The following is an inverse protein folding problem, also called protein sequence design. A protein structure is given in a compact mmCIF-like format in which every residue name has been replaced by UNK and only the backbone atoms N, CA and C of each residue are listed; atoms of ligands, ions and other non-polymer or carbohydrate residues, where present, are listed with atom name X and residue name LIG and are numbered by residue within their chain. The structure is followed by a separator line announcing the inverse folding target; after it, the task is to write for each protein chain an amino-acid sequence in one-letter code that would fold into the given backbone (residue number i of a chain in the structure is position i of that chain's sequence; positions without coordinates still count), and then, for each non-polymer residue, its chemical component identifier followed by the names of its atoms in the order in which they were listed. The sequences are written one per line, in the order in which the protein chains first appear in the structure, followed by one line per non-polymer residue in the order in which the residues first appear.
data_IF_760432737101
#
_entry.id   IF_760432737101
#
_cell.length_a   1.000
_cell.length_b   1.000
_cell.length_c   1.000
_cell.angle_alpha   90.00
_cell.angle_beta   90.00
_cell.angle_gamma   90.00
#
_symmetry.space_group_name_H-M   'P 1'
#
loop_
_entity.id
_entity.type
_entity.pdbx_description
1 polymer ?
#
# COMPACT_ATOMS: atom_id res chain seq x y z
N UNK A 1 -39.39 -11.18 33.80
CA UNK A 1 -39.96 -10.63 32.81
C UNK A 1 -38.60 -9.32 32.06
N UNK A 2 -38.41 -10.19 31.34
CA UNK A 2 -37.09 -9.44 30.40
C UNK A 2 -37.58 -9.37 29.03
N UNK A 3 -38.11 -7.88 28.75
CA UNK A 3 -38.41 -7.60 27.56
C UNK A 3 -36.75 -7.14 26.66
N UNK A 4 -36.64 -8.06 25.38
CA UNK A 4 -36.24 -7.88 24.40
C UNK A 4 -36.53 -6.65 23.37
N UNK A 5 -35.35 -5.87 23.59
CA UNK A 5 -35.27 -4.60 22.40
C UNK A 5 -34.54 -5.06 21.05
N UNK A 6 -35.47 -5.31 20.05
CA UNK A 6 -35.37 -5.26 18.65
C UNK A 6 -34.23 -4.55 18.22
N UNK A 7 -33.26 -5.08 17.39
CA UNK A 7 -32.17 -3.95 17.09
C UNK A 7 -32.90 -3.80 15.64
N UNK A 8 -33.31 -2.55 14.80
CA UNK A 8 -33.53 -2.17 13.51
C UNK A 8 -32.16 -1.94 13.09
N UNK A 9 -32.52 -2.21 11.80
CA UNK A 9 -31.20 -2.11 10.77
C UNK A 9 -30.68 -0.81 10.75
N UNK A 10 -29.50 0.16 11.23
CA UNK A 10 -29.53 1.39 10.71
C UNK A 10 -28.82 1.65 9.41
N UNK A 11 -29.62 2.22 8.23
CA UNK A 11 -29.55 3.26 7.26
C UNK A 11 -27.68 3.56 7.53
N UNK A 12 -27.10 3.36 6.50
CA UNK A 12 -25.48 3.87 6.28
C UNK A 12 -25.87 5.37 6.05
N UNK A 13 -24.67 6.05 6.40
CA UNK A 13 -25.25 7.93 6.70
C UNK A 13 -25.07 8.29 5.08
N UNK A 14 -25.92 9.00 5.10
CA UNK A 14 -25.69 9.78 3.07
C UNK A 14 -25.02 9.74 2.43
N UNK A 15 -23.66 10.54 3.08
CA UNK A 15 -22.39 10.73 2.03
C UNK A 15 -21.75 9.10 1.33
N UNK A 16 -21.98 7.85 2.13
CA UNK A 16 -21.95 6.62 1.67
C UNK A 16 -22.61 6.63 0.83
N UNK A 17 -24.16 6.84 0.36
CA UNK A 17 -24.50 6.70 -0.96
C UNK A 17 -24.18 7.48 -1.87
N UNK A 18 -23.54 8.64 -1.80
CA UNK A 18 -23.52 9.60 -2.85
C UNK A 18 -22.01 9.07 -3.24
N UNK A 19 -20.89 8.26 -2.45
CA UNK A 19 -19.76 7.78 -3.16
C UNK A 19 -19.89 6.70 -3.75
N UNK A 20 -20.98 5.79 -3.53
CA UNK A 20 -21.52 4.56 -4.23
C UNK A 20 -22.14 4.91 -5.72
N UNK A 21 -22.67 5.85 -5.67
CA UNK A 21 -23.13 6.16 -6.97
C UNK A 21 -22.19 6.97 -7.50
N UNK A 22 -21.29 7.74 -7.37
CA UNK A 22 -20.39 8.60 -8.31
C UNK A 22 -19.35 7.15 -8.55
N UNK A 23 -19.06 6.29 -8.24
CA UNK A 23 -17.88 5.21 -7.89
C UNK A 23 -18.60 4.22 -9.66
N UNK A 24 -20.36 3.77 -9.32
CA UNK A 24 -20.84 2.73 -10.12
C UNK A 24 -20.83 3.77 -11.53
N UNK A 25 -20.75 4.95 -11.83
CA UNK A 25 -21.39 5.42 -13.04
C UNK A 25 -19.49 5.65 -13.56
N UNK A 26 -18.19 5.74 -12.90
CA UNK A 26 -17.05 4.98 -14.00
C UNK A 26 -16.66 3.57 -14.51
N UNK A 27 -17.50 3.22 -13.99
CA UNK A 27 -17.27 1.41 -14.11
C UNK A 27 -18.16 0.74 -14.81
N UNK A 28 -18.84 1.63 -15.91
CA UNK A 28 -19.46 0.87 -16.74
C UNK A 28 -19.70 1.26 -17.81
N UNK A 29 -18.09 1.67 -18.57
CA UNK A 29 -17.72 2.01 -19.84
C UNK A 29 -16.35 0.76 -20.05
N UNK A 30 -17.11 -0.07 -20.76
CA UNK A 30 -16.66 -0.72 -21.97
C UNK A 30 -16.53 -1.90 -21.92
N UNK A 31 -17.63 -2.84 -22.45
CA UNK A 31 -18.01 -4.27 -22.79
C UNK A 31 -17.89 -4.04 -24.55
N UNK A 32 -16.84 -4.58 -25.18
CA UNK A 32 -17.04 -4.91 -26.70
C UNK A 32 -16.06 -5.46 -27.37
N UNK A 33 -15.74 -7.33 -27.45
CA UNK A 33 -14.66 -7.50 -28.46
C UNK A 33 -15.59 -8.38 -29.64
N UNK A 34 -14.72 -7.51 -30.75
CA UNK A 34 -14.58 -7.73 -32.03
C UNK A 34 -13.53 -8.32 -32.68
N UNK A 35 -14.00 -9.68 -32.95
CA UNK A 35 -12.81 -10.72 -33.94
C UNK A 35 -12.89 -10.45 -35.26
N UNK A 36 -11.52 -10.17 -36.02
CA UNK A 36 -11.64 -11.03 -37.86
C UNK A 36 -10.36 -11.83 -37.94
N UNK A 37 -10.28 -12.68 -38.77
CA UNK A 37 -9.09 -13.44 -38.81
C UNK A 37 -8.79 -13.05 -40.31
N UNK A 38 -7.19 -13.24 -40.41
CA UNK A 38 -6.52 -13.63 -41.84
C UNK A 38 -5.36 -14.67 -41.52
N UNK A 39 -4.81 -14.84 -43.10
CA UNK A 39 -4.70 -16.56 -43.14
C UNK A 39 -3.29 -16.41 -44.10
N UNK A 40 -1.90 -17.04 -43.85
CA UNK A 40 -1.18 -17.59 -44.54
C UNK A 40 0.06 -17.07 -45.27
N UNK A 41 1.12 -17.12 -45.36
CA UNK A 41 1.67 -18.17 -45.76
C UNK A 41 3.74 -17.63 -46.43
N UNK A 42 4.40 -18.27 -45.22
CA UNK A 42 6.08 -18.71 -45.98
C UNK A 42 6.72 -19.20 -45.17
N UNK A 43 7.46 -19.98 -46.09
CA UNK A 43 8.90 -21.19 -45.13
C UNK A 43 9.97 -20.27 -45.59
N UNK A 44 10.95 -20.39 -44.59
CA UNK A 44 12.50 -20.64 -44.84
C UNK A 44 13.43 -19.80 -44.01
N UNK A 45 14.31 -20.25 -43.76
CA UNK A 45 15.61 -20.10 -42.32
C UNK A 45 15.09 -20.50 -41.25
N UNK A 46 14.85 -22.37 -40.80
CA UNK A 46 14.81 -22.96 -39.91
C UNK A 46 16.49 -23.17 -39.33
N UNK A 47 16.72 -22.14 -37.94
CA UNK A 47 17.66 -22.31 -37.19
C UNK A 47 18.07 -21.39 -36.42
N UNK A 48 18.55 -20.51 -36.81
CA UNK A 48 19.00 -19.12 -36.19
C UNK A 48 17.99 -18.02 -35.56
N UNK A 49 16.97 -18.01 -36.55
CA UNK A 49 15.45 -17.00 -36.48
C UNK A 49 14.76 -17.27 -35.33
N UNK A 50 15.01 -19.17 -34.94
CA UNK A 50 13.48 -19.13 -33.61
C UNK A 50 13.79 -19.03 -32.38
N UNK A 51 15.41 -18.67 -32.14
CA UNK A 51 15.97 -18.49 -30.60
C UNK A 51 15.11 -17.04 -30.64
N UNK A 52 15.41 -16.31 -31.30
CA UNK A 52 15.17 -14.58 -31.38
C UNK A 52 13.67 -14.32 -31.48
N UNK A 53 13.05 -15.23 -32.03
CA UNK A 53 11.89 -15.09 -32.01
C UNK A 53 10.75 -15.69 -30.79
N UNK A 54 11.86 -16.73 -30.16
CA UNK A 54 10.97 -16.89 -29.16
C UNK A 54 11.62 -15.73 -27.82
N UNK A 55 12.94 -15.78 -27.61
CA UNK A 55 12.88 -14.09 -27.05
C UNK A 55 12.29 -12.95 -27.31
N UNK A 56 12.02 -12.91 -28.42
CA UNK A 56 10.89 -11.38 -28.63
C UNK A 56 9.66 -12.02 -28.32
N UNK A 57 8.91 -12.72 -28.74
CA UNK A 57 8.10 -13.20 -27.69
C UNK A 57 7.88 -13.49 -26.28
N UNK A 58 9.13 -13.56 -25.71
CA UNK A 58 9.17 -13.56 -24.27
C UNK A 58 9.03 -12.38 -23.59
N UNK A 59 10.09 -11.18 -24.58
CA UNK A 59 9.91 -9.89 -24.12
C UNK A 59 8.44 -9.17 -24.36
N UNK A 60 7.79 -10.04 -25.22
CA UNK A 60 6.46 -8.94 -25.33
C UNK A 60 5.12 -9.95 -24.70
N UNK A 61 5.62 -10.82 -23.85
CA UNK A 61 4.84 -12.02 -22.88
C UNK A 61 5.16 -10.86 -21.73
N UNK A 62 6.57 -11.30 -21.34
CA UNK A 62 7.13 -10.50 -19.97
C UNK A 62 6.77 -8.67 -20.22
N UNK A 63 6.91 -8.23 -20.91
CA UNK A 63 6.93 -6.70 -21.39
C UNK A 63 5.48 -5.93 -21.25
N UNK A 64 4.82 -6.88 -22.15
CA UNK A 64 3.22 -6.80 -22.27
C UNK A 64 2.63 -6.83 -20.47
N UNK A 65 2.84 -7.72 -20.11
CA UNK A 65 2.44 -8.22 -18.98
C UNK A 65 2.85 -7.24 -17.79
N UNK A 66 4.26 -6.65 -17.93
CA UNK A 66 4.81 -5.32 -16.96
C UNK A 66 3.47 -3.82 -17.69
N UNK A 67 3.78 -3.43 -18.92
CA UNK A 67 2.78 -2.48 -19.51
C UNK A 67 1.22 -2.73 -19.00
N UNK A 68 0.71 -4.34 -18.94
CA UNK A 68 -0.94 -4.36 -18.54
C UNK A 68 -0.71 -3.52 -16.99
N UNK A 69 0.35 -4.25 -16.02
CA UNK A 69 0.28 -4.11 -14.67
C UNK A 69 0.37 -2.36 -14.38
N UNK A 70 1.36 -2.22 -15.29
CA UNK A 70 1.88 -0.09 -14.94
C UNK A 70 1.13 0.47 -15.99
N UNK A 71 0.23 0.01 -16.52
CA UNK A 71 -0.53 0.32 -17.51
C UNK A 71 -2.21 0.72 -17.19
N UNK A 72 -2.59 0.03 -16.49
CA UNK A 72 -3.76 0.45 -15.27
C UNK A 72 -3.76 1.74 -14.33
N UNK A 73 -2.25 1.69 -13.65
CA UNK A 73 -1.82 2.56 -12.71
C UNK A 73 -2.12 3.71 -13.19
N UNK A 74 -2.06 4.47 -14.67
CA UNK A 74 -2.19 5.50 -15.06
C UNK A 74 -3.72 6.20 -15.62
N UNK A 75 -4.47 4.88 -15.91
CA UNK A 75 -5.57 5.75 -16.53
C UNK A 75 -6.84 5.53 -15.12
N UNK A 76 -6.35 5.02 -13.75
CA UNK A 76 -7.56 5.30 -12.48
C UNK A 76 -7.31 6.53 -11.60
N UNK A 77 -6.10 7.44 -11.97
CA UNK A 77 -5.63 8.52 -11.09
C UNK A 77 -6.05 9.45 -12.10
N UNK A 78 -6.87 9.53 -13.08
CA UNK A 78 -7.25 10.62 -13.97
C UNK A 78 -8.67 10.93 -13.82
N UNK A 79 -9.45 10.29 -13.21
CA UNK A 79 -11.00 9.90 -13.27
C UNK A 79 -11.62 10.94 -11.75
N UNK A 80 -10.83 11.56 -11.24
CA UNK A 80 -11.30 12.23 -9.78
C UNK A 80 -10.91 13.95 -9.84
N UNK A 81 -10.41 14.06 -11.12
CA UNK A 81 -10.06 15.65 -10.71
C UNK A 81 -10.85 16.39 -11.79
N UNK A 82 -12.29 16.95 -11.40
CA UNK A 82 -13.02 17.76 -11.19
C UNK A 82 -14.25 17.91 -10.91
N UNK A 83 -14.98 18.52 -9.30
CA UNK A 83 -15.81 19.73 -9.21
C UNK A 83 -15.07 20.63 -8.86
N UNK A 84 -15.36 22.15 -9.56
CA UNK A 84 -14.74 23.30 -9.12
C UNK A 84 -16.52 23.91 -8.46
N UNK A 85 -16.46 23.34 -6.75
CA UNK A 85 -17.14 24.76 -6.52
C UNK A 85 -16.90 24.79 -4.95
N UNK A 86 -16.52 25.97 -4.54
CA UNK A 86 -15.99 26.27 -3.20
C UNK A 86 -14.81 25.39 -2.19
N UNK A 87 -13.88 25.66 -1.79
CA UNK A 87 -13.21 24.48 -1.18
C UNK A 87 -13.29 23.82 -0.08
N UNK A 88 -14.84 23.26 0.50
CA UNK A 88 -14.26 21.98 1.57
C UNK A 88 -13.64 21.07 0.84
N UNK A 89 -12.31 20.86 1.08
CA UNK A 89 -11.45 20.18 0.77
C UNK A 89 -11.32 18.66 0.80
N UNK A 90 -12.79 17.82 0.42
CA UNK A 90 -12.96 16.69 0.12
C UNK A 90 -12.14 15.84 -0.83
N UNK A 91 -10.76 15.47 -0.57
CA UNK A 91 -9.82 14.67 -1.18
C UNK A 91 -9.84 13.32 -0.97
N UNK A 92 -10.17 12.67 -2.07
CA UNK A 92 -10.31 11.17 -2.06
C UNK A 92 -9.40 10.70 -2.86
N UNK A 93 -8.09 9.70 -2.31
CA UNK A 93 -7.26 9.04 -3.42
C UNK A 93 -7.30 7.48 -3.22
N UNK A 94 -6.90 7.25 -4.14
CA UNK A 94 -6.76 5.84 -3.96
C UNK A 94 -5.37 4.99 -3.96
N UNK A 95 -4.72 4.39 -3.39
CA UNK A 95 -3.83 4.63 -2.65
C UNK A 95 -3.14 3.04 -3.12
N UNK A 96 -4.09 2.29 -2.77
CA UNK A 96 -3.68 0.62 -3.55
C UNK A 96 -4.69 -0.49 -4.06
N UNK A 97 -4.31 -1.20 -4.85
CA UNK A 97 -5.41 -1.80 -5.32
C UNK A 97 -4.99 -3.11 -5.82
N UNK A 98 -4.92 -4.30 -4.53
CA UNK A 98 -4.28 -5.43 -4.83
C UNK A 98 -5.13 -6.98 -4.75
N UNK A 99 -5.70 -7.87 -5.47
CA UNK A 99 -6.62 -8.94 -5.71
C UNK A 99 -8.02 -8.61 -5.39
N UNK A 100 -8.04 -7.26 -6.40
CA UNK A 100 -9.50 -6.84 -6.03
C UNK A 100 -9.80 -6.14 -5.03
N UNK A 101 -9.04 -6.05 -4.06
CA UNK A 101 -9.46 -5.04 -2.91
C UNK A 101 -9.31 -3.72 -3.53
N UNK A 102 -9.18 -2.75 -2.57
CA UNK A 102 -8.99 -1.57 -2.82
C UNK A 102 -8.72 -0.22 -1.68
N UNK A 103 -7.87 -0.04 -1.16
CA UNK A 103 -7.27 1.20 -0.01
C UNK A 103 -7.82 2.50 -0.68
N UNK A 104 -8.71 3.73 -0.13
CA UNK A 104 -8.62 4.59 -0.31
C UNK A 104 -8.47 5.59 1.37
N UNK A 105 -7.75 6.99 0.71
CA UNK A 105 -7.36 7.63 1.91
C UNK A 105 -8.64 9.16 1.00
N UNK A 106 -9.41 8.91 1.99
CA UNK A 106 -9.80 10.60 2.05
C UNK A 106 -9.46 11.31 3.13
N UNK A 107 -9.64 12.77 2.85
CA UNK A 107 -9.22 13.60 3.52
C UNK A 107 -10.40 15.30 3.47
N UNK A 108 -10.50 15.30 4.84
CA UNK A 108 -11.78 16.28 4.32
C UNK A 108 -11.50 17.26 5.65
N UNK A 109 -12.25 17.91 6.72
CA UNK A 109 -12.29 19.02 7.22
C UNK A 109 -11.59 18.46 8.71
N UNK A 110 -12.57 17.39 9.06
CA UNK A 110 -12.37 16.40 10.08
C UNK A 110 -11.22 15.56 10.42
N UNK A 111 -10.10 15.57 9.43
CA UNK A 111 -8.96 14.78 9.01
C UNK A 111 -8.86 14.07 7.91
N UNK A 112 -8.32 12.29 8.25
CA UNK A 112 -8.20 11.35 7.47
C UNK A 112 -9.35 10.32 7.94
N UNK A 113 -9.54 9.83 6.77
CA UNK A 113 -9.84 8.43 6.79
C UNK A 113 -9.71 7.38 5.80
N UNK A 114 -9.17 6.14 6.59
CA UNK A 114 -8.98 4.96 5.21
C UNK A 114 -9.83 4.09 4.84
N UNK A 115 -10.87 3.72 4.09
CA UNK A 115 -11.37 3.12 3.67
C UNK A 115 -10.88 2.03 3.00
N UNK A 116 -11.27 0.68 3.01
CA UNK A 116 -10.93 -0.49 2.13
C UNK A 116 -12.64 -1.19 1.96
N UNK A 117 -12.45 -1.57 0.47
CA UNK A 117 -13.44 -2.66 -0.27
C UNK A 117 -12.61 -3.74 -0.56
N UNK A 118 -12.94 -4.95 -0.46
CA UNK A 118 -12.67 -6.27 -0.70
C UNK A 118 -13.22 -6.89 -2.43
N UNK A 119 -12.16 -7.72 -2.58
CA UNK A 119 -13.05 -8.24 -3.72
C UNK A 119 -14.20 -9.41 -3.45
N UNK A 120 -15.18 -8.80 -4.48
CA UNK A 120 -16.42 -9.85 -4.14
C UNK A 120 -17.21 -9.41 -3.14
N UNK A 121 -17.06 -7.78 -2.77
CA UNK A 121 -17.76 -7.03 -1.62
C UNK A 121 -18.58 -6.10 -2.33
N UNK A 122 -19.30 -5.72 -2.34
CA UNK A 122 -20.30 -4.35 -2.70
C UNK A 122 -19.75 -3.21 -2.11
N UNK A 123 -19.46 -2.89 -0.75
CA UNK A 123 -19.67 -2.06 0.26
C UNK A 123 -18.34 -1.75 0.83
N UNK A 124 -17.72 -0.57 0.95
CA UNK A 124 -16.64 -0.21 2.25
C UNK A 124 -16.62 0.24 3.65
N UNK A 125 -15.43 -0.26 3.72
CA UNK A 125 -15.47 -0.64 5.60
C UNK A 125 -14.27 0.88 5.93
N UNK A 126 -14.82 1.66 7.02
CA UNK A 126 -13.85 2.07 7.43
C UNK A 126 -13.29 1.92 8.55
N UNK A 127 -11.72 1.91 8.26
CA UNK A 127 -10.46 1.54 9.47
C UNK A 127 -10.27 2.58 10.57
N UNK A 128 -10.72 3.65 10.52
CA UNK A 128 -10.02 4.67 11.16
C UNK A 128 -10.99 5.90 11.68
N UNK A 129 -12.43 4.95 11.78
CA UNK A 129 -13.47 5.94 12.77
C UNK A 129 -13.47 6.40 13.63
N UNK A 130 -12.08 6.15 14.73
CA UNK A 130 -11.62 6.86 15.98
C UNK A 130 -9.97 7.28 15.66
N UNK A 131 -9.75 7.84 14.70
CA UNK A 131 -8.57 7.68 14.40
C UNK A 131 -8.31 8.72 12.91
N UNK A 132 -8.37 10.20 13.43
CA UNK A 132 -8.58 11.20 12.21
C UNK A 132 -7.35 11.59 11.26
N UNK A 133 -6.07 11.03 12.27
CA UNK A 133 -4.85 11.67 12.10
C UNK A 133 -3.90 10.78 10.95
N UNK A 134 -4.81 8.96 10.47
CA UNK A 134 -4.01 7.91 9.93
C UNK A 134 -3.76 8.53 8.44
N UNK A 135 -2.78 7.90 7.91
CA UNK A 135 -2.01 8.41 6.98
C UNK A 135 -1.04 7.23 6.58
N UNK A 136 -0.90 7.58 5.51
CA UNK A 136 0.52 6.92 4.17
C UNK A 136 -0.41 4.99 4.53
N UNK A 137 -1.47 4.62 3.89
CA UNK A 137 -1.75 3.18 4.37
C UNK A 137 -1.54 2.68 3.21
N UNK A 138 -0.92 1.01 3.25
CA UNK A 138 -0.53 0.18 2.53
C UNK A 138 -1.87 -1.01 2.29
N UNK A 139 -1.73 -2.08 1.19
CA UNK A 139 -2.35 -3.24 1.09
C UNK A 139 -1.59 -3.97 1.20
N UNK A 140 -1.63 -5.25 1.70
CA UNK A 140 -1.40 -6.07 1.70
C UNK A 140 -1.31 -7.37 0.44
N UNK A 141 -0.49 -8.11 -0.29
CA UNK A 141 -0.63 -8.42 -1.72
C UNK A 141 -2.24 -9.14 -1.40
N UNK A 142 -2.15 -9.72 -0.40
CA UNK A 142 -3.56 -10.66 -0.38
C UNK A 142 -4.84 -9.91 0.19
N UNK A 143 -4.87 -8.59 0.20
CA UNK A 143 -6.10 -7.85 0.65
C UNK A 143 -6.23 -8.11 1.86
N UNK A 144 -5.71 -8.83 2.53
CA UNK A 144 -5.97 -9.04 4.22
C UNK A 144 -5.92 -8.15 5.11
N UNK A 145 -4.63 -7.52 4.97
CA UNK A 145 -4.28 -6.60 6.06
C UNK A 145 -3.75 -4.86 5.20
N UNK A 146 -4.39 -4.36 6.39
CA UNK A 146 -4.14 -2.56 6.00
C UNK A 146 -2.57 -2.27 7.05
N UNK A 147 -1.71 -1.65 6.69
CA UNK A 147 -1.27 -0.80 7.84
C UNK A 147 -0.97 0.57 7.21
N UNK A 148 -1.12 1.72 8.35
CA UNK A 148 -0.98 2.86 8.37
C UNK A 148 -0.16 3.78 9.57
N UNK A 149 -0.12 4.62 9.42
CA UNK A 149 0.19 5.62 10.51
C UNK A 149 -0.53 6.31 11.17
N UNK A 150 -0.44 6.28 12.43
CA UNK A 150 -1.29 6.91 13.17
C UNK A 150 -0.49 7.77 14.06
N UNK A 151 -0.95 9.32 14.11
CA UNK A 151 -0.60 10.47 15.41
C UNK A 151 -1.41 10.60 16.29
N UNK A 152 -2.51 9.81 16.71
CA UNK A 152 -3.02 10.47 18.12
C UNK A 152 -2.15 10.41 19.28
N UNK A 153 -1.60 9.53 19.24
CA UNK A 153 -0.84 9.86 20.83
C UNK A 153 0.78 10.12 19.73
N UNK A 154 1.68 9.04 20.10
CA UNK A 154 3.13 9.54 19.16
C UNK A 154 2.90 8.69 17.86
N UNK A 155 3.69 8.93 17.01
CA UNK A 155 3.85 8.31 15.54
C UNK A 155 3.92 6.82 15.61
N UNK A 156 3.05 5.75 15.37
CA UNK A 156 2.85 4.81 15.47
C UNK A 156 2.27 4.01 14.15
N UNK A 157 2.88 2.91 14.40
CA UNK A 157 2.15 1.65 13.10
C UNK A 157 0.91 0.94 13.48
N UNK A 158 -0.55 0.91 12.81
CA UNK A 158 -1.57 0.16 13.14
C UNK A 158 -1.42 -0.72 11.99
N UNK A 159 -1.51 -2.43 12.28
CA UNK A 159 -1.45 -2.98 11.06
C UNK A 159 -3.69 -3.39 11.57
N UNK A 160 -4.28 -2.84 10.66
CA UNK A 160 -5.84 -3.49 11.09
C UNK A 160 -6.27 -5.05 9.97
N UNK A 161 -6.46 -5.65 10.39
CA UNK A 161 -7.57 -7.13 9.66
C UNK A 161 -8.91 -6.37 8.98
N UNK A 162 -8.43 -6.32 7.61
CA UNK A 162 -9.94 -5.82 6.70
C UNK A 162 -11.22 -6.21 6.79
N UNK A 163 -11.05 -7.35 7.25
CA UNK A 163 -12.09 -8.49 7.67
C UNK A 163 -12.64 -8.59 9.16
N UNK A 164 -12.15 -7.57 10.52
CA UNK A 164 -12.53 -7.98 11.68
C UNK A 164 -11.65 -6.15 12.70
N UNK A 165 -12.68 -6.35 13.18
CA UNK A 165 -11.64 -5.14 14.33
C UNK A 165 -10.80 -5.42 15.25
N UNK A 166 -9.88 -5.99 14.77
CA UNK A 166 -8.78 -6.82 15.39
C UNK A 166 -7.75 -5.68 14.27
N UNK A 167 -7.21 -4.78 15.56
CA UNK A 167 -6.05 -4.53 15.06
C UNK A 167 -4.67 -4.50 16.07
N UNK A 168 -3.35 -4.65 15.41
CA UNK A 168 -2.02 -4.60 15.77
C UNK A 168 -1.58 -3.15 16.02
N UNK A 169 -0.71 -3.02 16.85
CA UNK A 169 0.00 -1.43 16.79
C UNK A 169 1.55 -1.56 17.36
N UNK A 170 2.26 -1.05 16.56
CA UNK A 170 3.97 -0.92 16.89
C UNK A 170 4.05 0.32 17.31
N UNK A 171 4.36 0.51 18.42
CA UNK A 171 4.51 2.20 19.29
C UNK A 171 5.68 2.32 19.38
N UNK A 172 6.66 3.40 19.62
CA UNK A 172 7.60 3.79 19.65
C UNK A 172 8.25 3.11 20.75
N UNK A 173 7.88 2.99 21.73
CA UNK A 173 7.95 1.99 22.81
C UNK A 173 8.99 1.17 22.97
N UNK A 174 7.95 0.17 22.09
CA UNK A 174 7.94 -1.22 21.58
C UNK A 174 9.18 -1.11 20.62
N UNK A 175 9.50 -0.53 19.77
CA UNK A 175 10.30 0.02 18.79
C UNK A 175 11.93 0.26 19.08
N UNK A 176 11.49 1.10 20.35
CA UNK A 176 12.67 1.34 21.42
C UNK A 176 13.46 -0.04 22.14
N UNK A 177 12.50 -0.78 22.42
CA UNK A 177 12.51 -1.95 23.38
C UNK A 177 13.24 -3.10 22.11
N UNK A 178 12.77 -3.45 21.44
CA UNK A 178 13.29 -4.34 20.19
C UNK A 178 14.77 -4.31 19.65
N UNK A 179 14.60 -2.75 19.24
CA UNK A 179 16.02 -2.55 18.80
C UNK A 179 17.10 -2.49 19.80
N UNK A 180 16.85 -2.29 20.90
CA UNK A 180 18.11 -1.91 21.95
C UNK A 180 18.84 -3.52 22.00
N UNK A 181 17.74 -4.34 22.15
CA UNK A 181 17.57 -6.00 22.34
C UNK A 181 18.97 -6.34 21.15
N UNK A 182 18.30 -5.92 19.63
CA UNK A 182 19.27 -6.53 18.63
C UNK A 182 20.75 -5.64 18.81
N UNK A 183 20.36 -4.59 18.20
CA UNK A 183 21.74 -3.59 18.00
C UNK A 183 23.11 -3.62 19.26
N UNK A 184 22.38 -3.47 20.68
CA UNK A 184 23.39 -3.23 21.28
C UNK A 184 24.05 -1.83 21.18
N UNK A 185 23.35 -1.09 20.78
CA UNK A 185 23.34 0.31 21.06
C UNK A 185 22.30 1.10 21.18
N UNK A 186 23.07 2.83 21.95
CA UNK A 186 21.61 4.09 21.86
C UNK A 186 21.73 4.09 20.23
N UNK A 187 20.55 3.70 20.01
CA UNK A 187 20.47 5.33 18.48
C UNK A 187 19.69 6.26 18.79
N UNK A 188 19.55 6.31 20.67
CA UNK A 188 18.51 7.53 21.07
C UNK A 188 16.80 7.26 20.74
N UNK A 189 16.18 8.44 20.88
CA UNK A 189 14.35 8.56 20.37
C UNK A 189 14.81 8.23 19.08
N UNK A 190 13.82 7.06 18.84
CA UNK A 190 13.00 6.32 17.72
C UNK A 190 11.51 6.54 17.61
N UNK A 191 11.39 7.23 15.74
CA UNK A 191 10.27 7.04 15.79
C UNK A 191 9.42 6.82 14.69
N UNK A 192 8.17 6.27 14.12
CA UNK A 192 7.37 6.00 13.22
C UNK A 192 7.84 7.15 12.16
N UNK A 193 8.58 6.91 10.84
CA UNK A 193 8.56 8.00 10.01
C UNK A 193 7.70 8.38 8.95
N UNK A 194 6.82 9.22 9.03
CA UNK A 194 5.43 9.51 8.49
C UNK A 194 5.51 9.87 7.11
N UNK A 195 6.68 10.12 6.81
CA UNK A 195 6.56 10.49 5.27
C UNK A 195 6.44 9.24 4.73
N UNK A 196 6.43 7.81 5.10
CA UNK A 196 6.83 6.84 4.15
C UNK A 196 6.22 5.87 4.70
N UNK A 197 5.22 5.15 3.65
CA UNK A 197 4.21 4.51 3.80
C UNK A 197 4.89 2.81 4.37
N UNK A 198 4.55 2.12 5.36
CA UNK A 198 5.06 0.83 5.78
C UNK A 198 4.81 0.06 4.59
N UNK A 199 5.23 -1.21 4.09
CA UNK A 199 5.09 -2.00 3.32
C UNK A 199 4.71 -3.99 3.41
N UNK A 200 3.82 -3.99 4.00
CA UNK A 200 2.95 -5.61 4.18
C UNK A 200 3.69 -6.54 2.85
N UNK A 201 4.58 -7.96 3.75
CA UNK A 201 5.09 -8.98 3.02
C UNK A 201 3.85 -9.66 1.74
N UNK A 202 4.21 -10.14 0.79
CA UNK A 202 3.04 -10.81 0.34
C UNK A 202 2.28 -12.19 1.08
N UNK A 203 3.36 -12.69 2.05
CA UNK A 203 2.48 -13.44 2.73
C UNK A 203 2.01 -12.91 4.36
N UNK A 204 1.64 -12.04 4.39
CA UNK A 204 1.44 -10.90 5.22
C UNK A 204 1.67 -11.15 6.81
N UNK A 205 3.08 -11.51 6.48
CA UNK A 205 3.80 -11.58 7.82
C UNK A 205 4.69 -10.73 8.41
N UNK A 206 5.40 -10.55 7.50
CA UNK A 206 6.56 -9.40 7.45
C UNK A 206 5.58 -8.18 7.33
N UNK A 207 6.20 -6.38 7.61
CA UNK A 207 6.15 -5.56 7.59
C UNK A 207 7.33 -4.52 7.79
N UNK A 208 7.88 -3.88 6.56
CA UNK A 208 8.76 -3.39 6.39
C UNK A 208 8.37 -1.80 6.33
N UNK A 209 9.03 -0.72 6.68
CA UNK A 209 8.87 0.42 7.50
C UNK A 209 10.44 1.19 7.92
N UNK A 210 10.26 2.33 7.80
CA UNK A 210 11.44 3.36 8.44
C UNK A 210 11.36 3.54 9.52
N UNK A 211 12.45 4.02 10.23
CA UNK A 211 12.82 4.88 11.74
C UNK A 211 13.08 6.09 11.75
N UNK A 212 12.60 7.07 12.08
CA UNK A 212 12.99 8.12 12.07
C UNK A 212 13.90 8.39 13.49
N UNK A 213 15.56 8.97 13.42
CA UNK A 213 16.00 9.88 14.67
C UNK A 213 15.83 11.00 15.23
N UNK A 214 15.23 11.33 15.99
CA UNK A 214 14.79 12.76 16.66
C UNK A 214 16.20 13.03 16.45
N UNK A 215 16.12 14.79 16.20
CA UNK A 215 17.23 15.99 15.92
C UNK A 215 18.70 14.97 14.97
N UNK A 216 18.27 13.61 13.92
CA UNK A 216 19.45 13.24 13.26
C UNK A 216 18.44 13.46 11.78
N UNK A 217 18.88 13.99 11.10
CA UNK A 217 18.84 13.69 9.44
C UNK A 217 18.60 12.21 8.85
N UNK A 218 18.63 11.27 9.68
CA UNK A 218 19.03 9.95 9.71
C UNK A 218 17.61 9.07 9.80
N UNK A 219 17.61 8.10 8.50
CA UNK A 219 15.99 6.96 8.78
C UNK A 219 16.72 5.50 8.84
N UNK A 220 16.43 4.83 9.18
CA UNK A 220 17.15 3.43 9.58
C UNK A 220 15.58 2.57 8.61
N UNK A 221 15.29 1.49 7.67
CA UNK A 221 14.92 0.46 7.23
C UNK A 221 14.90 -0.79 8.70
N UNK A 222 13.36 -0.77 8.86
CA UNK A 222 13.23 -1.79 9.84
C UNK A 222 12.36 -2.81 9.41
N UNK A 223 12.37 -4.45 9.54
CA UNK A 223 11.85 -5.30 9.25
C UNK A 223 11.02 -6.09 10.37
N UNK A 224 9.71 -6.20 10.80
CA UNK A 224 8.73 -6.28 11.67
C UNK A 224 8.31 -8.23 11.28
N UNK A 225 8.52 -8.80 12.55
CA UNK A 225 7.12 -9.63 12.42
C UNK A 225 6.12 -9.11 13.17
N UNK A 226 4.94 -9.43 12.10
CA UNK A 226 3.48 -9.46 12.79
C UNK A 226 2.40 -10.42 12.73
N UNK A 227 2.87 -11.67 12.50
CA UNK A 227 2.45 -12.83 12.95
C UNK A 227 2.20 -12.65 14.33
N UNK A 228 3.61 -12.07 15.00
CA UNK A 228 4.19 -12.17 16.61
C UNK A 228 3.01 -11.52 17.04
N UNK A 229 2.31 -11.58 18.24
CA UNK A 229 1.98 -10.72 19.89
C UNK A 229 2.82 -10.59 20.40
N UNK A 230 2.99 -9.71 21.22
CA UNK A 230 3.09 -8.00 19.81
C UNK A 230 4.25 -8.48 18.85
N UNK A 231 3.72 -7.85 17.85
CA UNK A 231 4.99 -7.38 16.64
C UNK A 231 6.13 -7.59 17.25
N UNK A 232 7.37 -7.92 16.50
CA UNK A 232 8.94 -8.18 17.12
C UNK A 232 9.15 -7.50 15.75
N UNK A 233 10.52 -6.39 15.56
CA UNK A 233 11.04 -6.07 15.00
C UNK A 233 12.12 -6.81 14.93
N UNK A 234 12.29 -7.55 14.15
CA UNK A 234 13.03 -9.05 13.87
C UNK A 234 14.60 -8.64 12.81
N UNK A 235 14.69 -7.29 11.94
CA UNK A 235 15.96 -7.13 11.07
C UNK A 235 15.79 -5.85 11.05
N UNK A 236 17.23 -4.97 10.94
CA UNK A 236 17.48 -3.85 10.69
C UNK A 236 18.10 -3.83 9.31
N UNK A 237 18.48 -2.84 8.99
CA UNK A 237 19.29 -2.29 7.35
C UNK A 237 20.24 -1.44 8.22
N UNK A 238 21.57 -2.13 7.99
CA UNK A 238 22.89 -1.58 8.41
C UNK A 238 22.93 0.04 7.58
N UNK A 239 22.59 0.10 6.49
CA UNK A 239 22.49 1.61 6.49
C UNK A 239 21.49 2.77 6.48
N UNK A 240 22.04 3.84 7.12
CA UNK A 240 20.96 5.02 7.30
C UNK A 240 20.74 5.83 6.01
N UNK A 241 19.63 6.31 5.92
CA UNK A 241 19.38 7.26 4.65
C UNK A 241 19.17 8.45 5.47
N UNK A 242 19.01 9.32 4.17
CA UNK A 242 18.61 11.12 4.99
C UNK A 242 17.14 11.53 4.85
N UNK A 243 16.58 11.88 5.64
CA UNK A 243 15.15 12.10 6.05
C UNK A 243 14.47 12.75 5.19
N UNK A 244 15.30 13.78 4.40
CA UNK A 244 14.86 14.78 3.19
C UNK A 244 14.66 13.76 2.07
N UNK A 245 15.00 12.53 1.41
CA UNK A 245 14.99 12.03 0.47
C UNK A 245 13.50 11.38 0.71
N UNK A 246 12.65 11.53 -0.79
CA UNK A 246 11.84 10.46 -0.57
C UNK A 246 11.85 9.47 -1.01
N UNK A 247 11.20 8.03 0.27
CA UNK A 247 11.58 6.45 -0.03
C UNK A 247 10.33 5.96 -0.28
N UNK A 248 10.19 4.76 -1.40
CA UNK A 248 8.97 3.96 -0.97
C UNK A 248 9.79 2.42 -1.19
N UNK A 249 8.99 1.37 -0.32
CA UNK A 249 8.90 -0.21 -0.37
C UNK A 249 8.15 -0.74 -0.41
N UNK A 250 8.68 -1.87 -1.73
CA UNK A 250 7.96 -2.67 -2.02
C UNK A 250 8.61 -3.80 -1.70
N UNK A 251 7.99 -4.91 -1.72
CA UNK A 251 8.28 -6.49 -1.90
C UNK A 251 8.29 -7.14 -3.08
N UNK A 252 9.24 -7.84 -3.42
CA UNK A 252 9.51 -8.66 -4.58
C UNK A 252 8.86 -9.83 -4.20
N UNK A 253 8.99 -10.55 -3.31
CA UNK A 253 8.72 -11.91 -2.86
C UNK A 253 8.83 -11.95 -0.86
N UNK A 254 8.49 -12.55 -0.58
CA UNK A 254 8.81 -12.94 0.99
C UNK A 254 9.75 -12.62 1.90
N UNK A 255 10.99 -12.46 1.25
CA UNK A 255 12.18 -12.29 1.94
C UNK A 255 13.13 -11.00 0.83
N UNK A 256 12.49 -10.27 -0.21
CA UNK A 256 13.24 -9.67 -0.50
C UNK A 256 12.17 -8.16 -1.18
N UNK A 257 13.31 -7.10 -0.96
CA UNK A 257 12.15 -5.82 -1.37
C UNK A 257 12.97 -5.05 -1.60
N UNK A 258 12.55 -3.92 -2.57
CA UNK A 258 12.80 -3.07 -3.37
C UNK A 258 12.78 -2.27 -2.57
N UNK A 259 13.81 -0.66 -2.37
CA UNK A 259 13.56 0.63 -1.64
C UNK A 259 14.14 1.57 -2.87
N UNK A 260 13.37 2.31 -3.13
CA UNK A 260 13.18 3.38 -3.89
C UNK A 260 14.05 4.77 -2.97
N UNK A 261 14.94 5.68 -3.38
CA UNK A 261 15.03 6.27 -2.97
C UNK A 261 14.91 7.55 -3.94
N UNK A 262 14.70 8.54 -3.84
CA UNK A 262 14.29 9.77 -5.26
C UNK A 262 14.18 10.87 -4.56
N UNK A 263 15.91 11.11 -4.85
CA UNK A 263 16.06 13.22 -4.49
C UNK A 263 15.91 13.66 -5.67
N UNK A 264 14.94 14.35 -4.95
CA UNK A 264 14.45 16.19 -5.62
C UNK A 264 15.05 16.58 -6.49
N UNK A 265 16.52 17.08 -5.66
CA UNK A 265 17.52 18.10 -5.81
C UNK A 265 18.24 17.11 -6.84
N UNK A 266 18.61 16.50 -6.98
CA UNK A 266 19.74 15.82 -7.78
C UNK A 266 18.78 15.32 -8.88
N UNK A 267 17.77 14.73 -8.88
CA UNK A 267 17.26 13.87 -9.94
C UNK A 267 17.70 12.77 -10.31
N UNK A 268 18.23 12.01 -8.82
CA UNK A 268 18.59 10.86 -9.22
C UNK A 268 17.83 9.73 -8.60
N UNK A 269 17.71 8.70 -9.07
CA UNK A 269 16.51 7.74 -8.54
C UNK A 269 17.72 6.68 -8.42
N UNK A 270 17.83 6.21 -6.95
CA UNK A 270 18.57 4.84 -6.44
C UNK A 270 17.48 3.63 -6.13
N UNK A 271 17.78 2.35 -6.88
CA UNK A 271 17.25 1.41 -6.51
C UNK A 271 18.14 0.42 -5.92
N UNK A 272 17.79 -0.02 -4.50
CA UNK A 272 18.56 -1.02 -3.87
C UNK A 272 17.57 -2.18 -3.78
N UNK A 273 18.05 -3.35 -4.17
CA UNK A 273 17.21 -4.97 -3.57
C UNK A 273 18.06 -5.22 -2.52
N UNK A 274 17.32 -5.51 -1.74
CA UNK A 274 17.59 -5.93 0.12
C UNK A 274 17.15 -7.11 -0.07
N UNK A 275 17.90 -8.24 0.43
CA UNK A 275 17.56 -9.56 0.73
C UNK A 275 17.34 -9.67 2.63
N UNK A 276 16.01 -9.65 3.32
CA UNK A 276 15.96 -10.16 4.76
C UNK A 276 16.37 -11.33 5.39
N UNK A 277 17.31 -11.22 6.12
CA UNK A 277 17.68 -12.19 6.21
C UNK A 277 17.78 -12.05 8.15
N UNK A 278 16.86 -13.29 8.43
CA UNK A 278 15.83 -13.58 9.55
C UNK A 278 17.25 -13.71 10.58
#
# INVERSE_FOLDING_TARGET
MFQSQSNKPHSPPPQLAEIQTQLNSALSTKSNPNTIVGDSQDESHKGARYYAVLVFMLIIVIGGSLAYIFGEFNKISTLLTSNKSNPVSNTIKIIDSNNGSIVLLQHNEAGYSIYVRKSGQAGWSNLTISDRTAKMPSLSLSGNRVAYISEIDQPHIVIAHSNSDQAMRITAEQISNDVREKVNIDLGKLNVCIRTSPSISPNDSLLAFFLCRENHSEALLVVADIISYPPKIIWIYPSSYKNNISKNIAWLNDLELVLVLNNEKSRENVVEIIEVTK
#
